data_IF_583245424909
#
_entry.id   IF_583245424909
#
_cell.length_a   1.000
_cell.length_b   1.000
_cell.length_c   1.000
_cell.angle_alpha   90.00
_cell.angle_beta   90.00
_cell.angle_gamma   90.00
#
_symmetry.space_group_name_H-M   'P 1'
#
loop_
_entity.id
_entity.type
_entity.pdbx_description
1 polymer ?
#
# COMPACT_ATOMS: atom_id res chain seq x y z
N UNK A 1 -1.05 19.96 8.91
CA UNK A 1 -0.70 18.92 9.77
C UNK A 1 0.55 18.17 9.24
N UNK A 2 1.35 17.82 9.76
CA UNK A 2 2.51 16.82 9.28
C UNK A 2 2.25 15.40 9.19
N UNK A 3 1.97 14.33 8.65
CA UNK A 3 1.62 13.27 8.71
C UNK A 3 2.43 11.76 8.11
N UNK A 4 2.86 11.15 8.80
CA UNK A 4 3.37 9.57 7.72
C UNK A 4 3.79 8.55 8.86
N UNK A 5 3.78 7.51 8.42
CA UNK A 5 3.70 6.56 9.13
C UNK A 5 5.08 5.72 9.54
N UNK A 6 4.79 4.97 10.74
CA UNK A 6 6.18 4.46 11.65
C UNK A 6 6.49 3.29 10.94
N UNK A 7 5.85 2.60 10.68
CA UNK A 7 6.11 1.06 9.70
C UNK A 7 7.19 1.00 8.77
N UNK A 8 7.56 -0.73 8.17
CA UNK A 8 8.07 -0.30 7.30
C UNK A 8 7.91 -1.87 6.70
N UNK A 9 8.46 -2.18 5.99
CA UNK A 9 7.88 -3.51 5.15
C UNK A 9 8.88 -4.75 5.38
N UNK A 10 8.54 -5.41 5.52
CA UNK A 10 9.24 -6.51 5.85
C UNK A 10 10.64 -6.97 5.22
N UNK A 11 12.01 -7.26 5.97
CA UNK A 11 13.68 -7.66 5.06
C UNK A 11 13.76 -9.19 4.90
N UNK A 12 13.01 -9.74 5.36
CA UNK A 12 12.96 -11.35 5.04
C UNK A 12 13.17 -11.57 3.58
N UNK A 13 14.11 -12.43 3.48
CA UNK A 13 14.78 -13.08 2.17
C UNK A 13 15.34 -11.60 1.11
N UNK A 14 15.62 -10.57 1.35
CA UNK A 14 15.92 -9.36 0.93
C UNK A 14 17.74 -9.82 1.27
N UNK A 15 18.36 -9.15 -0.23
CA UNK A 15 19.61 -9.00 -0.01
C UNK A 15 19.96 -7.52 0.58
N UNK A 16 20.57 -7.40 1.16
CA UNK A 16 21.09 -6.42 2.21
C UNK A 16 22.73 -6.33 2.53
N UNK A 17 23.04 -5.24 1.70
CA UNK A 17 24.67 -4.92 1.74
C UNK A 17 24.93 -4.21 3.19
N UNK A 18 24.46 -3.98 4.33
CA UNK A 18 24.46 -3.17 5.50
C UNK A 18 23.62 -3.61 6.35
N UNK A 19 23.50 -3.98 7.76
CA UNK A 19 22.36 -4.42 8.47
C UNK A 19 20.99 -3.11 8.12
N UNK A 20 20.06 -3.81 7.98
CA UNK A 20 18.95 -3.11 7.71
C UNK A 20 18.48 -2.00 8.28
N UNK A 21 18.68 -2.42 9.87
CA UNK A 21 17.72 -1.66 11.44
C UNK A 21 19.01 -0.82 11.95
N UNK A 22 19.94 -0.58 11.24
CA UNK A 22 21.35 -0.23 11.85
C UNK A 22 21.44 0.98 10.60
N UNK A 23 21.50 2.15 10.49
CA UNK A 23 21.51 3.49 10.23
C UNK A 23 22.90 3.28 9.73
N UNK A 24 23.43 3.07 8.86
CA UNK A 24 24.81 3.16 7.87
C UNK A 24 25.18 4.40 6.65
N UNK A 25 26.14 5.35 7.22
CA UNK A 25 25.78 6.78 6.72
C UNK A 25 27.89 6.32 5.19
N UNK A 26 27.33 5.89 4.14
CA UNK A 26 28.11 5.90 3.04
C UNK A 26 27.97 6.89 2.11
N UNK A 27 29.23 7.48 1.39
CA UNK A 27 29.47 8.61 0.65
C UNK A 27 28.10 9.55 0.59
N UNK A 28 27.78 10.31 1.49
CA UNK A 28 26.94 10.99 1.70
C UNK A 28 25.41 10.72 2.18
N UNK A 29 25.82 9.27 1.96
CA UNK A 29 23.65 8.80 1.88
C UNK A 29 23.80 7.85 3.05
N UNK A 30 22.18 7.62 3.44
CA UNK A 30 22.10 7.22 4.55
C UNK A 30 21.30 5.94 4.09
N UNK A 31 21.53 4.31 4.81
CA UNK A 31 21.21 3.43 4.38
C UNK A 31 20.57 2.91 5.61
N UNK A 32 19.25 2.37 5.70
CA UNK A 32 18.41 1.89 6.42
C UNK A 32 17.10 1.54 6.06
N UNK A 33 16.54 0.57 6.69
CA UNK A 33 15.17 0.17 6.04
C UNK A 33 13.72 1.37 6.88
N UNK A 34 13.61 2.25 6.08
CA UNK A 34 12.39 2.84 6.15
C UNK A 34 13.21 4.42 6.07
N UNK A 35 14.50 4.29 5.56
CA UNK A 35 15.49 5.55 5.70
C UNK A 35 14.89 6.35 4.60
N UNK A 36 14.20 6.36 3.08
CA UNK A 36 13.58 6.99 2.48
C UNK A 36 12.33 6.55 2.65
N UNK A 37 11.78 5.44 2.98
CA UNK A 37 10.38 5.69 3.15
C UNK A 37 9.74 5.38 4.70
N UNK A 38 9.46 6.05 5.60
CA UNK A 38 9.39 7.28 5.63
C UNK A 38 9.98 8.25 6.46
N UNK A 39 10.97 7.08 7.20
CA UNK A 39 11.51 7.82 8.39
C UNK A 39 12.49 8.67 8.69
N UNK A 40 13.08 9.47 7.37
CA UNK A 40 13.64 10.57 7.36
C UNK A 40 12.65 11.86 7.29
N UNK A 41 11.97 11.67 7.06
CA UNK A 41 11.02 12.74 6.97
C UNK A 41 10.22 13.08 8.25
N UNK A 42 9.60 11.77 9.31
CA UNK A 42 9.61 11.57 10.32
C UNK A 42 11.25 12.59 11.28
N UNK A 43 11.70 12.05 10.67
CA UNK A 43 13.18 12.36 11.67
C UNK A 43 13.43 14.15 11.67
N UNK A 44 12.91 14.85 10.13
CA UNK A 44 13.55 16.11 9.84
C UNK A 44 12.12 16.71 10.47
N UNK A 45 11.09 16.32 10.32
CA UNK A 45 9.88 17.09 11.25
C UNK A 45 10.28 16.60 12.99
N UNK A 46 10.57 15.92 13.69
CA UNK A 46 10.83 15.52 15.04
C UNK A 46 11.98 17.10 15.41
N UNK A 47 12.91 16.68 14.44
CA UNK A 47 14.04 17.78 14.47
C UNK A 47 13.75 19.09 14.57
N UNK A 48 12.71 19.48 13.77
CA UNK A 48 11.94 20.97 13.73
C UNK A 48 10.83 21.79 14.79
N UNK A 49 10.51 20.62 15.68
CA UNK A 49 9.81 20.73 16.23
C UNK A 49 9.70 22.10 17.54
N UNK A 50 11.04 22.31 17.80
CA UNK A 50 12.16 23.48 18.78
C UNK A 50 11.42 24.54 17.81
N UNK A 51 11.79 24.41 16.71
CA UNK A 51 11.71 25.75 15.93
C UNK A 51 10.46 26.12 15.59
N UNK A 52 9.10 25.23 15.29
CA UNK A 52 7.79 25.14 15.42
C UNK A 52 7.35 26.02 16.75
N UNK A 53 7.82 25.39 17.68
CA UNK A 53 7.32 25.96 19.39
C UNK A 53 7.79 27.84 19.19
N UNK A 54 9.31 27.71 18.52
CA UNK A 54 9.57 29.13 18.74
C UNK A 54 8.85 29.89 17.31
N UNK A 55 8.31 29.38 16.42
CA UNK A 55 7.09 30.43 15.49
C UNK A 55 6.25 30.64 15.78
N UNK A 56 5.58 32.36 15.68
CA UNK A 56 4.41 32.49 16.17
C UNK A 56 3.32 31.83 14.99
N UNK A 57 3.09 30.80 15.21
CA UNK A 57 2.59 29.89 14.37
C UNK A 57 0.58 30.61 14.78
N UNK A 58 0.14 30.78 12.87
CA UNK A 58 -1.40 31.45 13.04
C UNK A 58 -2.22 30.72 13.47
N UNK A 59 -2.25 29.26 13.13
CA UNK A 59 -2.99 27.89 13.34
C UNK A 59 -2.20 26.72 14.38
N UNK A 60 -2.81 26.12 14.94
CA UNK A 60 -2.34 24.95 15.33
C UNK A 60 -1.29 23.51 14.19
N UNK A 61 -0.42 23.34 14.70
CA UNK A 61 0.84 22.11 14.08
C UNK A 61 -0.09 20.88 14.82
N UNK A 62 -0.09 20.07 14.11
CA UNK A 62 -0.33 18.75 14.23
C UNK A 62 0.38 17.62 13.63
N UNK A 63 1.09 16.77 14.28
CA UNK A 63 1.79 15.81 14.49
C UNK A 63 1.05 14.78 14.10
N UNK A 64 1.01 13.97 13.06
CA UNK A 64 -0.11 12.67 12.72
C UNK A 64 0.89 11.42 12.36
N UNK A 65 1.52 10.49 13.09
CA UNK A 65 2.04 9.36 12.70
C UNK A 65 1.29 8.33 12.52
N UNK A 66 0.97 7.74 11.92
CA UNK A 66 0.22 6.73 11.96
C UNK A 66 1.41 4.93 12.16
N UNK A 67 0.57 3.75 12.44
CA UNK A 67 1.60 2.57 11.76
C UNK A 67 0.37 1.69 10.91
N UNK A 68 1.03 0.18 10.62
CA UNK A 68 0.53 0.00 9.56
C UNK A 68 0.26 0.20 8.03
N UNK A 69 0.31 1.42 7.95
CA UNK A 69 0.62 1.50 6.28
C UNK A 69 1.19 0.86 5.22
N UNK A 70 1.56 0.21 5.61
CA UNK A 70 2.66 -0.73 4.31
C UNK A 70 1.88 -1.87 3.96
N UNK A 71 1.41 -2.46 5.52
CA UNK A 71 0.94 -3.61 5.08
C UNK A 71 -0.45 -4.20 5.32
N UNK A 72 -1.37 -3.52 6.02
CA UNK A 72 -2.93 -3.33 6.29
C UNK A 72 -3.29 -2.18 5.79
N UNK A 73 -2.77 -0.79 5.92
CA UNK A 73 -3.15 0.23 6.20
C UNK A 73 -4.49 0.81 6.78
N UNK A 74 -4.35 0.55 8.44
CA UNK A 74 -5.47 -0.23 9.54
C UNK A 74 -5.05 1.34 10.08
N UNK A 75 -4.11 2.06 10.42
CA UNK A 75 -3.46 2.59 11.77
C UNK A 75 -4.19 4.22 10.82
N UNK A 76 -4.25 4.23 9.86
CA UNK A 76 -4.99 5.48 9.32
C UNK A 76 -6.27 5.41 10.03
N UNK A 77 -7.48 4.80 9.96
CA UNK A 77 -9.17 4.71 10.16
C UNK A 77 -8.98 5.05 11.34
N UNK A 78 -7.90 4.64 12.46
CA UNK A 78 -8.39 5.45 13.94
C UNK A 78 -8.42 6.86 14.06
N UNK A 79 -6.98 7.31 12.97
CA UNK A 79 -6.74 8.62 12.84
C UNK A 79 -7.82 9.32 12.49
N UNK A 80 -8.47 9.15 11.35
CA UNK A 80 -9.69 9.45 10.40
C UNK A 80 -10.82 9.78 11.29
N UNK A 81 -11.05 9.26 12.49
CA UNK A 81 -11.90 8.70 12.88
C UNK A 81 -12.04 9.71 13.99
N UNK A 82 -10.35 10.17 14.86
CA UNK A 82 -10.14 10.72 15.86
C UNK A 82 -10.64 12.24 15.20
N UNK A 83 -9.78 12.73 13.74
CA UNK A 83 -9.51 13.81 13.00
C UNK A 83 -11.22 13.90 13.29
N UNK A 84 -12.08 13.53 12.65
CA UNK A 84 -13.92 13.74 12.50
C UNK A 84 -14.56 14.03 13.94
N UNK A 85 -13.51 13.52 14.65
CA UNK A 85 -14.75 13.55 16.67
C UNK A 85 -13.69 15.19 16.91
N UNK A 86 -12.69 15.56 16.16
CA UNK A 86 -11.88 16.57 16.73
C UNK A 86 -12.09 17.82 16.38
N UNK A 87 -12.53 18.94 17.46
CA UNK A 87 -13.39 20.35 17.14
C UNK A 87 -11.83 21.33 16.42
N UNK A 88 -10.98 20.54 16.52
CA UNK A 88 -9.72 21.24 15.66
C UNK A 88 -9.62 20.51 14.66
N UNK A 89 -10.15 20.84 13.21
CA UNK A 89 -9.88 20.04 12.08
C UNK A 89 -8.59 20.58 11.13
N UNK A 90 -7.43 19.36 10.91
CA UNK A 90 -6.55 20.42 10.00
C UNK A 90 -6.57 21.07 8.37
N UNK A 91 -6.66 22.45 8.31
CA UNK A 91 -6.80 23.11 6.87
C UNK A 91 -5.74 22.43 5.76
N UNK A 92 -5.12 21.84 6.22
CA UNK A 92 -4.10 21.24 5.06
C UNK A 92 -3.46 19.81 5.93
N UNK A 93 -2.97 18.82 5.12
CA UNK A 93 -2.12 17.56 5.31
C UNK A 93 -0.74 17.77 4.61
N UNK A 94 0.44 17.53 4.64
CA UNK A 94 1.55 17.60 3.94
C UNK A 94 1.53 16.05 4.63
N UNK A 95 1.72 15.06 3.71
CA UNK A 95 2.50 13.62 3.42
C UNK A 95 3.50 13.40 3.19
N UNK A 96 4.29 13.07 4.19
CA UNK A 96 6.09 12.76 4.04
C UNK A 96 6.54 11.76 2.67
N UNK A 97 5.74 10.92 2.19
CA UNK A 97 5.65 10.25 1.38
C UNK A 97 7.13 10.49 0.34
N UNK A 98 8.13 9.57 0.18
CA UNK A 98 9.46 10.09 -0.94
C UNK A 98 8.88 10.34 -2.67
N UNK A 99 8.37 11.33 -2.77
CA UNK A 99 7.86 11.86 -4.07
C UNK A 99 9.06 13.01 -4.85
N UNK A 100 10.57 12.49 -4.13
CA UNK A 100 11.75 13.53 -4.98
C UNK A 100 11.26 14.77 -4.48
N UNK A 101 10.88 15.62 -3.88
CA UNK A 101 10.69 16.74 -3.42
C UNK A 101 9.32 17.30 -4.68
N UNK A 102 8.92 16.15 -5.04
CA UNK A 102 8.06 16.98 -6.08
C UNK A 102 6.50 16.72 -5.14
N UNK A 103 5.87 17.74 -5.40
CA UNK A 103 4.18 17.87 -4.80
C UNK A 103 3.56 16.64 -5.89
N UNK A 104 2.86 16.07 -4.72
CA UNK A 104 2.13 15.39 -5.97
C UNK A 104 0.11 15.69 -4.93
N UNK A 105 -0.67 15.65 -5.73
CA UNK A 105 -1.96 16.32 -5.22
C UNK A 105 -2.70 15.44 -5.53
N UNK A 106 -2.68 13.72 -5.72
CA UNK A 106 -3.53 13.05 -5.32
C UNK A 106 -2.70 11.09 -5.84
N UNK A 107 -3.48 10.41 -5.27
CA UNK A 107 -3.11 8.75 -5.72
C UNK A 107 -4.32 8.29 -6.14
N UNK A 108 -3.89 7.46 -7.27
CA UNK A 108 -4.90 6.09 -8.12
C UNK A 108 -5.56 5.21 -6.54
N UNK A 109 -6.83 5.31 -6.81
CA UNK A 109 -7.30 3.99 -6.11
C UNK A 109 -6.75 2.67 -6.16
N UNK A 110 -6.51 1.92 -5.13
CA UNK A 110 -6.84 0.91 -5.08
C UNK A 110 -8.03 -0.34 -4.93
N UNK A 111 -7.94 -1.28 -5.58
CA UNK A 111 -8.87 -2.67 -5.43
C UNK A 111 -8.38 -3.55 -5.77
N UNK A 112 -8.27 -4.46 -3.94
CA UNK A 112 -7.75 -5.99 -4.78
C UNK A 112 -9.10 -6.63 -3.76
N UNK A 113 -8.79 -7.94 -4.21
CA UNK A 113 -9.93 -8.92 -4.19
C UNK A 113 -9.19 -10.58 -4.36
N UNK A 114 -10.03 -11.14 -3.78
CA UNK A 114 -9.34 -12.96 -3.43
C UNK A 114 -10.49 -13.35 -4.33
N UNK A 115 -10.38 -14.57 -5.17
CA UNK A 115 -11.42 -15.09 -5.72
C UNK A 115 -11.14 -16.49 -5.91
N UNK A 116 -12.18 -17.18 -4.93
CA UNK A 116 -11.88 -18.49 -5.11
C UNK A 116 -12.64 -19.32 -6.04
N UNK A 117 -11.86 -20.16 -6.98
CA UNK A 117 -13.06 -20.54 -8.38
C UNK A 117 -12.99 -22.21 -7.76
N UNK A 118 -14.06 -22.88 -7.57
CA UNK A 118 -14.17 -23.99 -7.25
C UNK A 118 -14.26 -25.00 -7.89
N UNK A 119 -14.11 -26.36 -8.33
CA UNK A 119 -14.42 -27.24 -9.55
C UNK A 119 -15.47 -28.91 -8.66
N UNK A 120 -15.77 -29.35 -9.88
CA UNK A 120 -15.77 -31.27 -9.07
C UNK A 120 -14.68 -31.91 -9.50
N UNK A 121 -14.05 -32.57 -8.67
CA UNK A 121 -12.94 -33.59 -8.94
C UNK A 121 -14.05 -34.67 -9.33
N UNK A 122 -12.86 -35.36 -11.00
CA UNK A 122 -13.08 -36.27 -11.44
C UNK A 122 -12.00 -37.26 -12.20
N UNK A 123 -12.30 -38.54 -12.09
CA UNK A 123 -11.18 -39.40 -13.43
C UNK A 123 -11.30 -38.41 -14.11
N UNK A 124 -10.10 -37.83 -14.92
CA UNK A 124 -10.01 -37.32 -16.38
C UNK A 124 -10.23 -38.06 -17.33
N UNK A 125 -10.83 -39.16 -17.22
CA UNK A 125 -11.01 -40.08 -18.29
C UNK A 125 -12.85 -40.10 -18.06
N UNK A 126 -13.30 -39.43 -17.28
CA UNK A 126 -14.45 -39.32 -17.21
C UNK A 126 -15.08 -37.69 -17.08
N UNK A 127 -14.40 -36.37 -17.43
CA UNK A 127 -13.69 -35.28 -17.76
C UNK A 127 -15.31 -34.41 -18.01
N UNK A 128 -16.51 -35.29 -19.10
CA UNK A 128 -18.12 -34.48 -18.59
C UNK A 128 -18.66 -34.53 -17.27
N UNK A 129 -17.82 -35.80 -15.97
CA UNK A 129 -18.81 -35.75 -14.74
C UNK A 129 -18.16 -34.97 -14.03
N UNK A 130 -17.37 -34.10 -14.16
CA UNK A 130 -16.34 -32.84 -13.51
C UNK A 130 -16.28 -31.71 -14.01
N UNK A 131 -15.80 -30.75 -13.40
CA UNK A 131 -15.45 -29.32 -13.38
C UNK A 131 -14.20 -28.77 -13.23
N UNK A 132 -13.40 -28.38 -14.21
CA UNK A 132 -11.80 -28.42 -14.50
C UNK A 132 -12.17 -26.85 -13.72
N UNK A 133 -11.74 -26.61 -12.63
CA UNK A 133 -11.36 -25.13 -11.99
C UNK A 133 -10.44 -23.96 -12.77
N UNK A 134 -9.51 -24.72 -13.26
CA UNK A 134 -7.93 -23.89 -13.97
C UNK A 134 -9.07 -23.61 -14.94
N UNK A 135 -9.57 -24.73 -15.96
CA UNK A 135 -10.33 -23.95 -17.37
C UNK A 135 -11.16 -22.48 -16.87
N UNK A 136 -11.99 -22.67 -15.57
CA UNK A 136 -12.60 -21.25 -15.42
C UNK A 136 -11.57 -20.32 -14.65
N UNK A 137 -10.88 -20.80 -14.65
CA UNK A 137 -10.00 -19.70 -14.12
C UNK A 137 -9.07 -18.75 -14.93
N UNK A 138 -8.78 -19.96 -16.16
CA UNK A 138 -8.36 -19.54 -17.20
C UNK A 138 -9.29 -18.08 -18.31
N UNK A 139 -10.71 -18.57 -18.22
CA UNK A 139 -11.48 -17.52 -18.67
C UNK A 139 -11.60 -16.47 -17.83
N UNK A 140 -11.48 -16.38 -16.77
CA UNK A 140 -11.88 -15.34 -15.63
C UNK A 140 -10.55 -14.54 -16.20
N UNK A 141 -9.41 -15.28 -16.07
CA UNK A 141 -8.18 -13.85 -16.38
C UNK A 141 -8.31 -13.17 -17.59
N UNK A 142 -8.64 -14.08 -18.79
CA UNK A 142 -8.51 -13.70 -19.61
C UNK A 142 -9.75 -12.41 -20.18
N UNK A 143 -10.67 -12.09 -19.51
CA UNK A 143 -11.33 -11.52 -19.45
C UNK A 143 -10.79 -10.58 -18.57
N UNK A 144 -10.28 -10.69 -17.47
CA UNK A 144 -9.57 -9.55 -16.34
C UNK A 144 -8.81 -8.80 -17.05
N UNK A 145 -7.96 -9.42 -18.02
CA UNK A 145 -6.83 -8.90 -19.07
C UNK A 145 -7.54 -7.84 -19.80
N UNK A 146 -8.95 -8.41 -20.51
CA UNK A 146 -9.68 -7.42 -21.52
C UNK A 146 -9.72 -6.05 -21.10
N UNK A 147 -10.82 -6.36 -19.47
CA UNK A 147 -11.07 -5.24 -18.68
C UNK A 147 -9.81 -4.17 -18.58
N UNK A 148 -8.28 -4.82 -18.20
CA UNK A 148 -7.59 -4.00 -18.26
C UNK A 148 -7.26 -3.36 -19.65
N UNK A 149 -7.15 -4.07 -20.44
CA UNK A 149 -6.94 -3.23 -21.52
C UNK A 149 -7.97 -1.80 -22.12
N UNK A 150 -9.16 -2.24 -22.05
CA UNK A 150 -10.18 -1.16 -22.14
C UNK A 150 -10.19 -0.11 -21.00
N UNK A 151 -9.58 -0.17 -19.39
CA UNK A 151 -9.54 0.35 -18.58
C UNK A 151 -8.69 1.51 -18.62
N UNK A 152 -7.34 0.92 -19.50
CA UNK A 152 -6.23 2.46 -19.80
C UNK A 152 -6.52 3.05 -20.89
N UNK A 153 -7.79 3.12 -21.87
CA UNK A 153 -8.34 3.69 -22.56
C UNK A 153 -8.93 5.22 -21.87
N UNK A 154 -9.37 5.18 -20.66
CA UNK A 154 -9.64 6.34 -19.94
C UNK A 154 -7.74 6.54 -19.67
N UNK A 155 -7.67 8.06 -19.55
CA UNK A 155 -6.25 8.89 -18.96
C UNK A 155 -6.72 9.58 -18.34
N UNK A 156 -5.78 9.91 -17.25
CA UNK A 156 -5.67 11.15 -16.78
C UNK A 156 -4.26 11.90 -16.79
N UNK A 157 -3.82 12.81 -16.85
CA UNK A 157 -2.59 13.29 -16.86
C UNK A 157 -2.22 13.68 -15.49
N UNK A 158 -2.58 13.99 -14.52
CA UNK A 158 -2.75 13.80 -13.21
C UNK A 158 -2.09 13.09 -12.75
N UNK A 159 -1.63 11.57 -13.16
CA UNK A 159 -1.55 10.18 -12.43
C UNK A 159 -0.10 9.65 -14.03
N UNK A 160 1.05 8.81 -13.10
CA UNK A 160 1.66 8.08 -13.63
C UNK A 160 2.19 7.14 -13.33
N UNK A 161 1.56 6.07 -13.86
CA UNK A 161 1.21 6.15 -15.30
C UNK A 161 -0.05 6.85 -15.38
N UNK A 162 -1.10 7.36 -16.94
CA UNK A 162 -1.97 7.91 -16.48
C UNK A 162 -3.87 7.45 -16.86
N UNK A 163 -3.14 5.49 -16.40
CA UNK A 163 -4.31 5.14 -16.73
C UNK A 163 -4.57 4.00 -15.64
N UNK A 164 -5.82 3.69 -15.12
CA UNK A 164 -5.77 2.37 -14.29
C UNK A 164 -4.85 1.39 -15.06
N UNK A 165 -4.65 0.17 -13.73
CA UNK A 165 -4.27 -0.75 -13.90
C UNK A 165 -4.79 -2.20 -13.43
N UNK A 166 -4.93 -2.91 -14.31
CA UNK A 166 -5.39 -4.10 -13.52
C UNK A 166 -4.48 -5.65 -13.59
N UNK A 167 -3.74 -5.63 -12.22
CA UNK A 167 -3.28 -7.24 -12.63
C UNK A 167 -3.40 -7.80 -11.50
N UNK A 168 -3.39 -9.38 -11.43
CA UNK A 168 -3.42 -10.38 -10.96
C UNK A 168 -2.28 -11.23 -10.25
N UNK A 169 -2.02 -11.88 -9.33
CA UNK A 169 -0.93 -12.01 -8.57
C UNK A 169 -1.52 -13.54 -8.25
N UNK A 170 0.04 -14.34 -8.47
CA UNK A 170 0.27 -15.80 -8.59
C UNK A 170 -1.15 -16.59 -7.92
N UNK A 171 -1.41 -17.58 -8.44
CA UNK A 171 -3.10 -18.24 -8.59
C UNK A 171 -1.75 -19.70 -8.01
N UNK A 172 -2.60 -19.87 -6.76
CA UNK A 172 -2.33 -21.27 -6.34
C UNK A 172 -3.35 -22.15 -6.57
N UNK A 173 -3.21 -23.40 -7.62
CA UNK A 173 -4.01 -24.70 -7.20
C UNK A 173 -3.86 -25.68 -6.28
N UNK A 174 -4.44 -25.66 -5.39
CA UNK A 174 -4.47 -26.68 -4.20
C UNK A 174 -5.76 -27.96 -4.59
N UNK A 175 -5.38 -29.36 -4.18
CA UNK A 175 -6.67 -30.26 -3.82
C UNK A 175 -7.62 -29.25 -2.99
N UNK A 176 -9.06 -29.35 -2.90
CA UNK A 176 -9.84 -29.19 -2.29
C UNK A 176 -9.77 -29.78 -1.29
N UNK A 177 -9.60 -29.24 -0.11
CA UNK A 177 -9.66 -29.19 1.43
C UNK A 177 -9.21 -27.96 2.50
N UNK A 178 -10.09 -27.31 3.25
CA UNK A 178 -10.05 -26.59 4.09
C UNK A 178 -8.87 -25.45 3.99
N UNK A 179 -8.61 -24.78 3.47
CA UNK A 179 -7.37 -23.29 4.43
C UNK A 179 -8.67 -22.15 5.24
N UNK A 180 -8.56 -22.22 6.38
CA UNK A 180 -9.11 -20.80 6.66
C UNK A 180 -7.74 -19.59 6.59
N UNK A 181 -8.20 -18.65 6.32
CA UNK A 181 -7.87 -17.40 6.33
C UNK A 181 -8.75 -16.35 6.65
N UNK A 182 -8.84 -16.09 7.78
CA UNK A 182 -9.06 -14.56 8.51
C UNK A 182 -8.39 -13.69 8.04
N UNK A 183 -9.59 -12.80 8.91
CA UNK A 183 -10.29 -11.17 9.13
C UNK A 183 -9.66 -10.48 7.58
N UNK A 184 -9.58 -8.57 7.93
CA UNK A 184 -10.44 -8.44 8.75
C UNK A 184 -11.38 -7.03 8.00
N UNK A 185 -12.40 -6.42 8.71
CA UNK A 185 -13.28 -5.20 7.95
C UNK A 185 -11.99 -3.70 6.83
#
# INVERSE_FOLDING_TARGET
>A
MLSGHTDVVPVDGQAWSVPPFSLTERDGRYYGRGSADMKGFLACVLAAVDDFLAAPLRMPLHLAFSYDEEVGCLGVRSLVDFLQASPEKPALCLIGEPTEMQPVFGHKGKLAMRCCIEGQACHSAYAPQGVNAIRYAARLINHLDRLGVRLARQQDSRFSPPSARCRWAPFRVGRAEYCSAVLPL
#
